data_IF_116505948887
#
_entry.id   IF_116505948887
#
_cell.length_a   1.000
_cell.length_b   1.000
_cell.length_c   1.000
_cell.angle_alpha   90.00
_cell.angle_beta   90.00
_cell.angle_gamma   90.00
#
_symmetry.space_group_name_H-M   'P 1'
#
loop_
_entity.id
_entity.type
_entity.pdbx_description
1 polymer ?
#
# COMPACT_ATOMS: atom_id res chain seq x y z
N UNK A 1 -11.88 -31.57 -15.76
CA UNK A 1 -10.97 -31.23 -14.69
C UNK A 1 -11.53 -29.63 -14.72
N UNK A 2 -12.36 -29.36 -13.35
CA UNK A 2 -13.16 -28.32 -13.10
C UNK A 2 -12.17 -26.79 -13.09
N UNK A 3 -12.22 -25.98 -13.33
CA UNK A 3 -11.56 -24.72 -13.59
C UNK A 3 -11.79 -24.06 -11.87
N UNK A 4 -10.87 -24.30 -11.60
CA UNK A 4 -11.10 -23.63 -10.01
C UNK A 4 -11.32 -21.92 -10.62
N UNK A 5 -12.31 -21.34 -10.52
CA UNK A 5 -11.71 -19.87 -11.02
C UNK A 5 -11.51 -19.25 -9.62
N UNK A 6 -10.54 -18.90 -9.77
CA UNK A 6 -9.75 -17.86 -8.24
C UNK A 6 -10.75 -17.19 -7.95
N UNK A 7 -11.02 -16.96 -6.92
CA UNK A 7 -11.78 -16.14 -6.54
C UNK A 7 -10.90 -14.70 -6.42
N UNK A 8 -11.05 -13.52 -7.42
CA UNK A 8 -10.29 -12.73 -7.02
C UNK A 8 -10.05 -12.13 -5.97
N UNK A 9 -9.61 -11.79 -4.92
CA UNK A 9 -9.10 -11.28 -3.90
C UNK A 9 -10.06 -9.88 -3.81
N UNK A 10 -11.35 -9.88 -3.50
CA UNK A 10 -11.66 -8.36 -2.96
C UNK A 10 -10.82 -7.02 -3.11
N UNK A 11 -11.46 -5.75 -3.29
CA UNK A 11 -10.32 -4.76 -2.79
C UNK A 11 -11.47 -4.34 -1.36
N UNK A 12 -10.73 -3.97 -0.93
CA UNK A 12 -10.33 -3.29 0.72
C UNK A 12 -10.32 -1.76 0.90
N UNK A 13 -10.96 -0.91 1.78
CA UNK A 13 -10.63 0.51 2.18
C UNK A 13 -9.95 0.24 2.84
N UNK A 14 -8.74 0.99 3.54
CA UNK A 14 -8.11 1.44 4.61
C UNK A 14 -9.19 2.02 5.36
N UNK A 15 -8.99 2.17 6.87
CA UNK A 15 -10.11 2.53 7.81
C UNK A 15 -8.53 4.10 7.96
N UNK A 16 -9.36 4.36 9.10
CA UNK A 16 -8.68 5.75 9.34
C UNK A 16 -7.01 5.08 10.15
N UNK A 17 -6.90 4.54 10.68
CA UNK A 17 -5.67 3.87 11.32
C UNK A 17 -4.23 3.20 9.77
N UNK A 18 -5.41 2.80 9.23
CA UNK A 18 -4.63 1.94 8.36
C UNK A 18 -4.21 3.14 7.22
N UNK A 19 -4.68 4.49 7.14
CA UNK A 19 -4.30 5.70 6.43
C UNK A 19 -3.58 6.20 7.07
N UNK A 20 -3.52 6.38 8.15
CA UNK A 20 -2.15 7.03 9.14
C UNK A 20 -0.94 5.80 8.50
N UNK A 21 -1.54 4.91 8.73
CA UNK A 21 0.08 4.08 8.87
C UNK A 21 0.53 3.69 7.65
N UNK A 22 -0.24 4.19 6.42
CA UNK A 22 0.39 4.00 5.14
C UNK A 22 0.36 4.90 5.09
N UNK A 23 0.29 6.30 4.97
CA UNK A 23 1.18 7.40 5.01
C UNK A 23 2.37 7.63 5.23
N UNK A 24 2.62 6.68 6.77
CA UNK A 24 3.86 6.79 7.30
C UNK A 24 4.65 5.97 5.88
N UNK A 25 4.52 4.70 5.83
CA UNK A 25 5.32 4.18 4.97
C UNK A 25 5.62 4.58 3.92
N UNK A 26 4.58 5.05 3.04
CA UNK A 26 5.07 6.04 1.75
C UNK A 26 5.85 7.62 2.03
N UNK A 27 5.95 8.20 3.22
CA UNK A 27 6.65 9.46 3.64
C UNK A 27 7.99 8.62 3.78
N UNK A 28 7.83 7.61 4.41
CA UNK A 28 10.11 7.03 4.53
C UNK A 28 10.13 6.57 3.59
N UNK A 29 9.68 6.09 2.89
CA UNK A 29 10.30 5.25 1.03
C UNK A 29 10.30 7.06 0.17
N UNK A 30 9.44 7.86 0.31
CA UNK A 30 10.09 9.41 -0.45
C UNK A 30 11.17 9.77 0.21
N UNK A 31 11.19 9.66 1.27
CA UNK A 31 12.39 10.35 1.51
C UNK A 31 13.27 9.71 1.49
N UNK A 32 13.36 8.52 1.40
CA UNK A 32 14.72 7.31 1.12
C UNK A 32 15.39 7.30 -0.22
N UNK A 33 14.15 7.67 -1.51
CA UNK A 33 14.74 7.77 -2.38
C UNK A 33 14.67 8.90 -2.70
N UNK A 34 14.63 10.33 -2.48
CA UNK A 34 14.91 12.04 -2.27
C UNK A 34 16.38 11.82 -2.31
N UNK A 35 16.88 10.91 -0.83
CA UNK A 35 18.23 10.80 -0.78
C UNK A 35 19.05 10.35 -1.44
N UNK A 36 19.11 9.41 -2.35
CA UNK A 36 19.44 8.36 -3.24
C UNK A 36 19.12 8.12 -4.58
N UNK A 37 18.06 9.25 -5.53
CA UNK A 37 17.70 9.03 -6.28
C UNK A 37 18.13 11.08 -7.10
N UNK A 38 19.01 11.05 -7.94
CA UNK A 38 18.99 12.34 -8.55
C UNK A 38 17.89 12.06 -9.16
N UNK A 39 16.63 13.22 -9.21
CA UNK A 39 15.23 13.42 -10.00
C UNK A 39 15.73 13.53 -11.53
N UNK A 40 15.83 12.20 -12.39
CA UNK A 40 15.94 12.48 -13.96
C UNK A 40 14.82 12.68 -14.63
N UNK A 41 13.37 11.74 -13.84
CA UNK A 41 11.97 11.93 -14.35
C UNK A 41 11.35 12.06 -12.82
N UNK A 42 10.36 12.83 -12.79
CA UNK A 42 9.26 12.51 -11.43
C UNK A 42 8.21 12.02 -12.15
N UNK A 43 7.73 10.63 -11.96
CA UNK A 43 6.35 10.11 -12.40
C UNK A 43 5.19 10.61 -12.04
N UNK A 44 4.11 10.71 -12.74
CA UNK A 44 3.13 11.73 -12.26
C UNK A 44 2.64 10.53 -11.34
N UNK A 45 2.37 9.38 -10.86
CA UNK A 45 2.49 8.37 -9.62
C UNK A 45 3.24 8.80 -8.58
N UNK A 46 4.59 8.82 -8.78
CA UNK A 46 5.47 9.41 -7.74
C UNK A 46 4.40 11.07 -6.77
N UNK A 47 4.38 11.91 -7.96
CA UNK A 47 3.70 13.39 -7.92
C UNK A 47 2.06 12.89 -6.93
N UNK A 48 1.46 12.35 -7.25
CA UNK A 48 0.44 11.69 -6.88
C UNK A 48 0.55 10.67 -5.18
N UNK A 49 1.68 10.08 -5.34
CA UNK A 49 1.69 9.71 -3.71
C UNK A 49 2.55 10.99 -2.73
N UNK A 50 3.52 11.75 -3.30
CA UNK A 50 3.45 12.62 -2.59
C UNK A 50 1.93 13.18 -2.23
N UNK A 51 1.04 14.18 -3.01
CA UNK A 51 -0.13 14.64 -2.76
C UNK A 51 -1.11 13.86 -1.61
N UNK A 52 -1.11 12.25 -1.94
CA UNK A 52 -1.41 11.70 -1.02
C UNK A 52 -1.17 11.49 0.25
N UNK A 53 -0.32 11.63 0.35
CA UNK A 53 0.77 11.61 2.07
C UNK A 53 0.26 12.57 2.60
N UNK A 54 0.11 14.02 2.10
CA UNK A 54 -0.57 15.23 2.55
C UNK A 54 -1.79 15.55 2.58
N UNK A 55 -2.66 14.50 2.04
CA UNK A 55 -4.26 14.52 1.71
C UNK A 55 -4.91 15.09 2.91
N UNK A 56 -5.46 15.79 3.21
CA UNK A 56 -6.66 15.71 4.28
C UNK A 56 -7.49 14.36 4.53
N UNK A 57 -8.37 14.38 3.40
CA UNK A 57 -9.52 13.70 2.60
C UNK A 57 -9.35 12.68 1.65
N UNK A 58 -8.05 11.78 1.58
CA UNK A 58 -7.65 10.44 1.18
C UNK A 58 -8.37 9.81 1.59
N UNK A 59 -8.93 8.57 0.44
CA UNK A 59 -9.47 7.23 0.77
C UNK A 59 -8.27 6.90 -0.37
N UNK A 60 -7.89 5.16 0.51
CA UNK A 60 -6.86 4.36 -0.08
C UNK A 60 -7.49 2.85 0.05
N UNK A 61 -7.53 2.52 -1.19
CA UNK A 61 -8.00 0.89 -1.51
C UNK A 61 -6.84 -0.11 -1.25
N UNK A 62 -6.83 -0.82 -1.28
CA UNK A 62 -6.10 -2.26 -1.23
C UNK A 62 -6.28 -3.34 -1.71
N UNK A 63 -6.08 -4.05 -2.75
CA UNK A 63 -6.52 -5.92 -3.04
C UNK A 63 -4.90 -6.16 -3.01
N UNK A 64 -5.07 -7.64 -2.95
CA UNK A 64 -3.52 -8.60 -2.56
C UNK A 64 -3.76 -8.92 -4.19
N UNK A 65 -2.09 -9.06 -4.43
CA UNK A 65 -2.07 -8.94 -5.71
C UNK A 65 -1.59 -10.24 -6.09
N UNK A 66 -0.72 -9.96 -5.39
CA UNK A 66 0.56 -11.65 -5.26
C UNK A 66 0.84 -11.76 -3.99
N UNK A 67 1.91 -12.44 -3.80
CA UNK A 67 2.36 -13.07 -2.10
C UNK A 67 2.63 -11.46 -1.14
N UNK A 68 3.47 -10.93 -2.16
CA UNK A 68 3.73 -9.47 -1.07
C UNK A 68 3.59 -8.39 -2.03
N UNK A 69 3.10 -8.47 -2.93
CA UNK A 69 2.01 -7.42 -4.38
C UNK A 69 1.09 -7.19 -3.64
N UNK A 70 0.52 -6.49 -3.56
CA UNK A 70 -0.58 -5.75 -3.60
C UNK A 70 -0.84 -4.17 -4.35
N UNK A 71 -1.96 -4.10 -5.16
CA UNK A 71 -2.44 -3.24 -5.91
C UNK A 71 -2.91 -2.25 -4.96
N UNK A 72 -2.94 -1.14 -5.29
CA UNK A 72 -3.32 0.04 -4.65
C UNK A 72 -3.92 1.33 -5.82
N UNK A 73 -5.01 1.60 -4.84
CA UNK A 73 -5.68 2.83 -5.59
C UNK A 73 -5.97 4.39 -4.64
N UNK A 74 -5.03 4.98 -4.77
CA UNK A 74 -5.62 6.33 -4.09
C UNK A 74 -6.67 7.47 -4.85
N UNK A 75 -7.45 7.68 -3.76
CA UNK A 75 -8.30 8.91 -4.16
C UNK A 75 -8.18 10.02 -3.29
N UNK A 76 -7.44 11.17 -3.94
CA UNK A 76 -7.90 12.36 -3.02
C UNK A 76 -9.05 13.33 -3.67
N UNK A 77 -9.69 13.67 -2.88
CA UNK A 77 -11.44 14.65 -2.91
C UNK A 77 -10.55 16.10 -2.93
N UNK A 78 -10.82 16.76 -4.24
CA UNK A 78 -9.92 18.55 -4.19
C UNK A 78 -11.08 19.16 -4.84
N UNK A 79 -11.95 19.56 -3.93
CA UNK A 79 -13.71 20.57 -4.11
C UNK A 79 -14.44 19.34 -4.13
N UNK A 80 -14.74 19.71 -5.85
CA UNK A 80 -15.82 18.43 -7.01
C UNK A 80 -15.07 17.95 -7.53
N UNK A 81 -13.80 17.74 -7.69
CA UNK A 81 -12.99 16.88 -8.54
C UNK A 81 -12.25 15.71 -7.28
N UNK A 82 -12.22 14.17 -8.24
CA UNK A 82 -11.21 13.39 -7.46
C UNK A 82 -10.44 13.33 -8.30
N UNK A 83 -8.89 13.12 -7.73
CA UNK A 83 -8.17 12.44 -8.51
C UNK A 83 -7.74 11.67 -8.16
N UNK A 84 -7.00 10.44 -8.89
CA UNK A 84 -7.30 9.16 -8.88
C UNK A 84 -6.08 8.35 -9.38
N UNK A 85 -5.35 7.33 -8.27
CA UNK A 85 -4.13 7.09 -8.95
C UNK A 85 -4.20 5.58 -8.70
N UNK A 86 -3.29 4.24 -9.07
CA UNK A 86 -3.66 3.07 -9.42
C UNK A 86 -1.95 2.43 -9.48
N UNK A 87 -1.62 1.85 -8.55
CA UNK A 87 -0.02 0.88 -8.60
C UNK A 87 -0.11 0.17 -8.04
N UNK A 88 1.02 -0.64 -8.43
CA UNK A 88 1.50 -2.30 -7.26
C UNK A 88 2.71 -1.56 -6.42
N UNK A 89 2.24 -2.07 -5.14
CA UNK A 89 3.31 -1.83 -4.07
C UNK A 89 3.72 -3.31 -3.24
N UNK A 90 5.21 -3.10 -3.04
CA UNK A 90 5.40 -4.63 -2.83
C UNK A 90 6.17 -4.79 -1.30
N UNK A 91 5.06 -5.30 -0.45
CA UNK A 91 5.41 -5.54 0.69
C UNK A 91 6.87 -6.08 1.13
N UNK A 92 7.90 -5.42 1.33
CA UNK A 92 9.38 -6.03 0.92
C UNK A 92 9.29 -5.86 3.06
N UNK A 93 8.52 -5.60 3.84
CA UNK A 93 9.30 -6.08 5.14
C UNK A 93 8.35 -7.38 5.51
N UNK A 94 7.24 -7.52 5.33
CA UNK A 94 6.67 -9.23 5.04
C UNK A 94 7.56 -10.31 4.64
N UNK A 95 7.90 -10.19 3.76
CA UNK A 95 8.99 -10.93 2.55
C UNK A 95 10.37 -10.98 3.37
N UNK A 96 10.58 -9.78 4.07
CA UNK A 96 11.85 -10.52 5.12
C UNK A 96 11.38 -11.01 6.60
N UNK A 97 10.05 -10.45 6.63
CA UNK A 97 9.52 -10.99 7.97
C UNK A 97 9.48 -12.74 7.95
N UNK A 98 9.12 -13.03 6.63
CA UNK A 98 9.32 -14.69 6.50
C UNK A 98 10.29 -15.10 6.47
N UNK A 99 11.55 -14.68 5.71
CA UNK A 99 12.65 -15.35 5.77
C UNK A 99 12.96 -14.88 7.03
N UNK A 100 13.24 -14.21 7.77
CA UNK A 100 13.69 -14.40 9.41
C UNK A 100 12.62 -15.85 10.09
N UNK A 101 11.36 -15.64 9.97
CA UNK A 101 10.61 -17.13 10.43
C UNK A 101 11.31 -18.41 10.08
N UNK A 102 11.14 -18.40 9.05
CA UNK A 102 11.96 -19.47 8.01
C UNK A 102 13.27 -19.92 8.83
N UNK A 103 14.68 -19.34 8.82
CA UNK A 103 15.56 -19.45 9.65
C UNK A 103 15.27 -19.22 11.30
N UNK A 104 14.18 -19.43 11.72
CA UNK A 104 14.07 -19.27 13.47
C UNK A 104 14.63 -18.05 14.00
N UNK A 105 14.79 -17.16 13.37
CA UNK A 105 15.37 -16.09 14.08
C UNK A 105 14.32 -14.63 14.34
N UNK A 106 13.68 -15.08 15.35
CA UNK A 106 12.66 -13.83 15.63
C UNK A 106 13.03 -12.91 16.38
N UNK A 107 13.91 -12.65 16.54
CA UNK A 107 14.48 -11.24 17.51
C UNK A 107 14.90 -10.37 16.96
N UNK A 108 14.36 -10.24 15.42
CA UNK A 108 14.87 -9.46 14.24
C UNK A 108 13.46 -7.96 14.70
N UNK A 109 14.33 -7.31 14.66
CA UNK A 109 13.94 -5.88 14.95
C UNK A 109 12.43 -5.54 13.65
N UNK A 110 12.78 -6.37 12.71
CA UNK A 110 11.42 -6.14 11.59
C UNK A 110 10.28 -6.64 11.90
N UNK A 111 10.35 -7.43 13.00
CA UNK A 111 9.03 -7.83 13.38
C UNK A 111 7.99 -7.00 14.16
N UNK A 112 8.82 -5.77 14.42
CA UNK A 112 8.24 -4.22 14.82
C UNK A 112 7.66 -3.40 13.93
N UNK A 113 8.16 -3.61 12.63
CA UNK A 113 7.93 -2.05 11.89
C UNK A 113 6.51 -2.74 10.97
N UNK A 114 5.87 -1.57 10.95
CA UNK A 114 4.47 -1.66 10.85
C UNK A 114 4.73 -1.89 9.19
N UNK A 115 3.98 -2.68 8.51
CA UNK A 115 3.95 -3.28 6.69
C UNK A 115 2.96 -3.36 6.04
N UNK A 116 2.23 -3.42 4.93
CA UNK A 116 1.12 -2.83 4.24
C UNK A 116 0.45 -4.58 4.38
N UNK A 117 0.96 -5.91 4.65
CA UNK A 117 0.23 -6.94 5.20
C UNK A 117 -0.86 -6.59 6.35
N UNK A 118 0.34 -6.03 7.42
CA UNK A 118 -0.36 -5.57 8.66
C UNK A 118 -1.86 -4.58 8.68
N UNK A 119 -1.69 -3.52 7.65
CA UNK A 119 -2.76 -3.10 6.92
C UNK A 119 -3.96 -3.83 6.12
N UNK A 120 -3.44 -4.66 5.00
CA UNK A 120 -4.72 -5.43 4.80
C UNK A 120 -5.55 -6.22 5.62
N UNK A 121 -4.83 -6.92 6.20
CA UNK A 121 -5.44 -7.92 7.70
C UNK A 121 -6.16 -7.36 8.36
N UNK A 122 -5.60 -6.23 8.90
CA UNK A 122 -6.27 -5.55 10.44
C UNK A 122 -6.81 -4.33 10.58
N UNK A 123 -6.64 -3.14 9.13
CA UNK A 123 -7.17 -1.99 8.98
C UNK A 123 -7.62 -1.43 7.83
N UNK A 124 -7.89 -2.65 7.31
CA UNK A 124 -9.15 -1.92 5.98
C UNK A 124 -10.30 -3.59 6.06
N UNK A 125 -11.28 -2.72 5.61
CA UNK A 125 -12.65 -4.04 5.15
C UNK A 125 -13.30 -3.76 4.08
N UNK A 126 -13.33 -5.37 2.98
CA UNK A 126 -14.21 -5.28 2.06
C UNK A 126 -14.88 -3.60 1.53
N UNK A 127 -14.49 -3.39 0.48
CA UNK A 127 -15.34 -2.03 0.09
C UNK A 127 -15.69 -2.62 -1.38
N UNK A 128 -17.04 -1.94 -1.84
CA UNK A 128 -17.15 -1.97 -3.34
C UNK A 128 -16.49 -0.84 -4.17
N UNK A 129 -15.74 -0.84 -4.99
CA UNK A 129 -14.96 0.63 -5.69
C UNK A 129 -15.90 0.56 -7.12
N UNK A 130 -16.44 1.55 -6.97
CA UNK A 130 -17.06 2.01 -8.48
C UNK A 130 -15.79 1.51 -9.78
N UNK A 131 -15.65 1.09 -10.98
CA UNK A 131 -14.77 1.33 -12.01
C UNK A 131 -15.41 2.54 -12.73
N UNK A 132 -14.39 3.53 -12.89
CA UNK A 132 -15.14 4.71 -13.88
C UNK A 132 -15.31 4.18 -14.90
#
# INVERSE_FOLDING_TARGET
>A
MKEEIEKEEPWKEMDAEGIITFKRILSILYSYYNMIWEPKSISETWEFRKELIIAPNARVFVKKFGEYEYLIRGEIADGKNIKTDEWIHIDGIQEERDGFSDSKNLTNPVFNIPCLTDIYLNHSKVAEIDNP
#
